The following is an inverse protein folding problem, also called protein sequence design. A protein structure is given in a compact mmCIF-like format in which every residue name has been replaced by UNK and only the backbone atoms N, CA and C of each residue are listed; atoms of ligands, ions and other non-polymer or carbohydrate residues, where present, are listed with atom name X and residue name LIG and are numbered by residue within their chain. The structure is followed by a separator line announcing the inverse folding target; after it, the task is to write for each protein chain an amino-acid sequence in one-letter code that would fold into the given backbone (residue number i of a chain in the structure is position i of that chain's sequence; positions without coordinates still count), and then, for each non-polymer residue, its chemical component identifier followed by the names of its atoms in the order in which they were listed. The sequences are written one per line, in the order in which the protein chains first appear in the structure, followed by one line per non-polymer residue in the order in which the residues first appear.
data_IF_918462160113
#
_entry.id   IF_918462160113
#
_cell.length_a   1.000
_cell.length_b   1.000
_cell.length_c   1.000
_cell.angle_alpha   90.00
_cell.angle_beta   90.00
_cell.angle_gamma   90.00
#
_symmetry.space_group_name_H-M   'P 1'
#
loop_
_entity.id
_entity.type
_entity.pdbx_description
1 polymer ?
#
# COMPACT_ATOMS: atom_id res chain seq x y z
N UNK A 1 -32.26 17.24 -23.84
CA UNK A 1 -32.07 16.73 -22.15
C UNK A 1 -31.31 15.72 -22.42
N UNK A 2 -30.29 15.72 -22.52
CA UNK A 2 -29.34 14.54 -22.52
C UNK A 2 -29.69 14.19 -20.36
N UNK A 3 -29.72 12.73 -20.78
CA UNK A 3 -29.75 12.27 -19.33
C UNK A 3 -28.21 11.88 -19.03
N UNK A 4 -28.31 12.65 -17.57
CA UNK A 4 -26.97 12.11 -16.88
C UNK A 4 -26.76 10.65 -16.91
N UNK A 5 -25.92 9.70 -17.49
CA UNK A 5 -25.48 8.69 -17.00
C UNK A 5 -25.01 8.63 -15.16
N UNK A 6 -25.86 7.75 -14.79
CA UNK A 6 -25.23 7.67 -13.41
C UNK A 6 -23.84 7.38 -13.61
N UNK A 7 -22.83 8.01 -13.36
CA UNK A 7 -21.20 7.82 -13.22
C UNK A 7 -21.13 6.48 -12.07
N UNK A 8 -21.26 5.18 -12.16
CA UNK A 8 -21.09 4.38 -11.11
C UNK A 8 -19.62 4.67 -10.21
N UNK A 9 -19.74 5.24 -9.25
CA UNK A 9 -18.48 5.40 -8.92
C UNK A 9 -17.38 4.28 -8.43
N UNK A 10 -16.18 4.91 -8.74
CA UNK A 10 -15.12 4.13 -8.94
C UNK A 10 -14.84 3.10 -7.50
N UNK A 11 -14.02 1.76 -7.82
CA UNK A 11 -13.52 0.99 -6.60
C UNK A 11 -12.74 0.43 -6.41
N UNK A 12 -12.44 0.70 -5.03
CA UNK A 12 -10.80 0.31 -4.50
C UNK A 12 -10.43 -0.56 -3.85
N UNK A 13 -10.04 -1.42 -3.74
CA UNK A 13 -9.64 -2.57 -2.75
C UNK A 13 -8.29 -1.96 -1.77
N UNK A 14 -8.50 -2.10 -0.48
CA UNK A 14 -7.39 -1.78 0.05
C UNK A 14 -6.86 -2.59 1.39
N UNK A 15 -5.87 -3.10 1.44
CA UNK A 15 -5.21 -4.64 1.73
C UNK A 15 -4.15 -3.71 3.07
N UNK A 16 -4.71 -4.33 4.27
CA UNK A 16 -4.53 -4.35 5.75
C UNK A 16 -5.46 -2.81 6.02
N UNK A 17 -6.28 -2.34 5.78
CA UNK A 17 -7.19 -1.35 6.02
C UNK A 17 -7.95 -0.92 6.84
N UNK A 18 -8.09 -1.94 7.93
CA UNK A 18 -8.58 -1.80 9.25
C UNK A 18 -7.59 -1.00 10.19
N UNK A 19 -6.78 -0.43 10.38
CA UNK A 19 -5.71 0.45 11.05
C UNK A 19 -5.37 1.15 10.18
N UNK A 20 -4.39 2.13 10.87
CA UNK A 20 -3.05 2.50 10.23
C UNK A 20 -3.23 3.65 8.92
N UNK A 21 -2.22 3.52 8.15
CA UNK A 21 -2.36 3.75 6.73
C UNK A 21 -3.22 3.65 6.11
N UNK A 22 -3.07 2.18 5.94
CA UNK A 22 -4.59 1.77 4.95
C UNK A 22 -5.89 2.63 5.81
N UNK A 23 -6.11 2.37 6.79
CA UNK A 23 -7.36 3.10 7.30
C UNK A 23 -7.20 4.59 7.10
N UNK A 24 -6.59 5.02 6.80
CA UNK A 24 -6.38 6.65 6.57
C UNK A 24 -6.63 6.47 4.68
N UNK A 25 -5.72 6.36 4.41
CA UNK A 25 -6.50 5.81 2.68
C UNK A 25 -7.76 5.22 2.29
N UNK A 26 -8.02 4.52 3.19
CA UNK A 26 -9.46 4.04 2.55
C UNK A 26 -11.03 5.50 3.32
N UNK A 27 -10.43 6.29 4.03
CA UNK A 27 -10.75 7.20 4.57
C UNK A 27 -11.31 8.35 3.98
N UNK A 28 -9.88 8.71 3.36
CA UNK A 28 -9.47 9.79 2.14
C UNK A 28 -10.40 9.60 1.43
N UNK A 29 -10.44 8.13 0.29
CA UNK A 29 -10.67 7.70 -0.95
C UNK A 29 -12.26 7.53 -0.64
N UNK A 30 -12.72 7.05 0.85
CA UNK A 30 -14.63 7.78 0.65
C UNK A 30 -14.89 8.87 0.73
N UNK A 31 -14.45 9.70 1.05
CA UNK A 31 -14.75 11.10 1.26
C UNK A 31 -14.21 11.59 -0.21
N UNK A 32 -13.41 11.11 -1.08
CA UNK A 32 -13.62 11.21 -2.58
C UNK A 32 -14.51 10.86 -3.50
N UNK A 33 -15.55 9.87 -2.59
CA UNK A 33 -16.68 9.39 -3.57
C UNK A 33 -16.36 8.30 -3.93
N UNK A 34 -15.06 7.48 -3.95
CA UNK A 34 -14.73 5.87 -3.89
C UNK A 34 -15.38 5.22 -3.30
N UNK A 35 -16.02 3.93 -3.69
CA UNK A 35 -16.05 2.99 -3.13
C UNK A 35 -15.67 2.36 -2.52
N UNK A 36 -15.15 1.82 -1.20
CA UNK A 36 -13.85 1.78 -0.47
C UNK A 36 -14.29 0.14 -0.25
N UNK A 37 -13.31 -1.01 -0.09
CA UNK A 37 -13.47 -2.35 0.33
C UNK A 37 -12.19 -2.68 0.71
N UNK A 38 -12.55 -3.37 2.17
CA UNK A 38 -10.99 -3.70 3.07
C UNK A 38 -10.63 -5.02 2.77
N UNK A 39 -9.79 -5.09 2.39
CA UNK A 39 -9.06 -6.72 2.72
C UNK A 39 -8.17 -6.72 4.06
N UNK A 40 -8.55 -7.42 4.76
CA UNK A 40 -7.73 -7.63 6.45
C UNK A 40 -8.14 -8.87 7.37
N UNK A 41 -7.04 -8.99 8.30
CA UNK A 41 -7.12 -10.31 8.75
C UNK A 41 -8.17 -9.61 9.99
N UNK A 42 -8.08 -8.20 10.26
CA UNK A 42 -9.01 -7.46 11.83
C UNK A 42 -10.16 -6.73 10.89
N UNK A 43 -11.25 -7.00 11.78
CA UNK A 43 -12.35 -6.27 11.01
C UNK A 43 -12.05 -5.31 11.21
N UNK A 44 -12.94 -4.31 9.72
CA UNK A 44 -13.03 -3.22 9.70
C UNK A 44 -14.72 -2.92 10.12
N UNK A 45 -15.20 -1.98 10.51
CA UNK A 45 -16.98 -1.52 10.49
C UNK A 45 -17.03 0.02 9.65
N UNK A 46 -16.38 0.11 9.06
CA UNK A 46 -16.45 1.59 8.04
C UNK A 46 -16.73 1.25 7.22
N UNK A 47 -16.29 0.64 6.54
CA UNK A 47 -16.05 -0.23 5.02
C UNK A 47 -16.93 -1.71 4.93
N UNK A 48 -17.16 -1.64 3.56
CA UNK A 48 -17.37 -3.09 3.06
C UNK A 48 -15.80 -4.09 3.48
N UNK A 49 -16.34 -5.16 4.29
CA UNK A 49 -15.12 -5.57 4.34
C UNK A 49 -15.08 -7.25 4.20
N UNK A 50 -13.73 -8.03 3.85
CA UNK A 50 -13.49 -9.49 3.36
C UNK A 50 -12.40 -10.22 4.30
N UNK A 51 -12.50 -10.42 5.40
CA UNK A 51 -11.35 -11.26 5.94
C UNK A 51 -10.27 -12.00 5.31
N UNK A 52 -9.06 -11.69 4.74
CA UNK A 52 -8.14 -11.80 4.33
C UNK A 52 -6.86 -11.68 4.67
N UNK A 53 -6.07 -13.32 4.32
CA UNK A 53 -4.78 -13.11 4.93
C UNK A 53 -4.19 -12.93 3.34
N UNK A 54 -3.33 -11.78 3.45
CA UNK A 54 -2.51 -11.89 1.92
C UNK A 54 -2.11 -13.01 1.36
N UNK A 55 -1.44 -13.26 2.71
CA UNK A 55 0.18 -14.38 2.27
C UNK A 55 -0.75 -15.31 1.97
N UNK A 56 -2.30 -16.00 1.93
CA UNK A 56 -2.73 -16.79 1.43
C UNK A 56 -3.46 -16.86 -0.11
N UNK A 57 -3.07 -17.50 -0.97
CA UNK A 57 -3.84 -17.32 -2.06
C UNK A 57 -5.33 -17.79 -2.32
N UNK A 58 -5.94 -19.09 -1.94
CA UNK A 58 -7.14 -19.00 -1.26
C UNK A 58 -7.94 -18.15 -0.95
N UNK A 59 -7.20 -17.49 -0.04
CA UNK A 59 -8.41 -15.92 1.48
C UNK A 59 -8.02 -15.17 0.04
N UNK A 60 -7.30 -14.67 -0.21
CA UNK A 60 -6.76 -13.56 -1.88
C UNK A 60 -7.97 -14.25 -2.53
N UNK A 61 -7.88 -15.33 -3.40
CA UNK A 61 -9.37 -15.26 -4.59
C UNK A 61 -10.30 -15.05 -3.78
N UNK A 62 -11.04 -15.29 -2.50
CA UNK A 62 -12.10 -15.64 -2.13
C UNK A 62 -12.41 -13.87 -1.99
N UNK A 63 -11.78 -12.88 -1.02
CA UNK A 63 -11.93 -11.87 -1.20
C UNK A 63 -12.12 -10.56 -2.44
N UNK A 64 -11.45 -11.10 -3.79
CA UNK A 64 -11.24 -10.32 -4.61
C UNK A 64 -13.00 -10.81 -5.47
N UNK A 65 -13.33 -11.92 -5.50
CA UNK A 65 -14.26 -12.52 -5.86
C UNK A 65 -15.56 -11.15 -5.37
N UNK A 66 -15.59 -11.74 -3.88
CA UNK A 66 -16.21 -11.00 -2.76
C UNK A 66 -16.65 -9.26 -3.68
N UNK A 67 -15.66 -9.10 -3.42
CA UNK A 67 -15.22 -7.85 -4.31
C UNK A 67 -16.18 -7.55 -5.35
N UNK A 68 -16.42 -8.32 -6.39
CA UNK A 68 -16.30 -8.10 -7.93
C UNK A 68 -18.19 -8.69 -7.38
N UNK A 69 -18.57 -9.19 -6.51
CA UNK A 69 -20.07 -9.84 -6.66
C UNK A 69 -20.57 -8.55 -5.71
N UNK A 70 -19.65 -7.73 -5.04
CA UNK A 70 -20.61 -6.93 -4.67
C UNK A 70 -20.48 -5.55 -5.43
N UNK A 71 -19.73 -5.14 -6.00
CA UNK A 71 -19.46 -3.85 -6.76
C UNK A 71 -19.41 -3.89 -7.76
N UNK A 72 -19.27 -4.96 -8.81
CA UNK A 72 -19.43 -5.40 -10.24
C UNK A 72 -17.89 -4.84 -10.71
N UNK A 73 -17.35 -3.84 -10.21
CA UNK A 73 -15.79 -3.60 -10.57
C UNK A 73 -14.91 -3.09 -9.90
N UNK A 74 -14.00 -2.81 -10.51
CA UNK A 74 -12.64 -2.83 -9.29
C UNK A 74 -11.82 -2.01 -9.85
N UNK A 75 -11.19 -0.66 -9.61
CA UNK A 75 -10.61 0.42 -10.54
C UNK A 75 -9.10 0.78 -9.83
N UNK A 76 -9.36 0.13 -8.35
CA UNK A 76 -7.78 0.72 -8.08
C UNK A 76 -7.28 -0.85 -6.68
N UNK A 77 -6.07 -0.74 -6.98
CA UNK A 77 -5.69 -1.78 -5.26
C UNK A 77 -4.54 -1.01 -4.89
N UNK A 78 -4.84 -1.08 -3.73
CA UNK A 78 -3.73 -0.64 -2.34
C UNK A 78 -3.32 -1.41 -1.77
N UNK A 79 -2.14 -2.14 -2.02
CA UNK A 79 -1.22 -3.36 -1.25
C UNK A 79 -0.70 -2.22 -0.18
N UNK A 80 -1.50 -2.61 1.11
CA UNK A 80 -1.11 -1.72 2.53
C UNK A 80 -0.46 -2.71 3.42
N UNK A 81 -0.98 -3.95 3.29
CA UNK A 81 -1.40 -4.55 4.29
C UNK A 81 0.26 -5.00 4.63
N UNK A 82 0.78 -5.61 5.57
CA UNK A 82 2.25 -5.19 5.91
C UNK A 82 2.43 -5.86 7.31
N UNK A 83 3.43 -6.79 7.64
CA UNK A 83 4.04 -6.52 8.94
C UNK A 83 5.17 -5.72 9.27
N UNK A 84 4.72 -4.86 9.94
CA UNK A 84 5.43 -3.48 10.49
C UNK A 84 6.55 -4.09 11.41
N UNK A 85 7.00 -3.31 12.05
CA UNK A 85 8.27 -3.60 13.44
C UNK A 85 8.95 -4.46 12.87
N UNK A 86 10.84 -3.12 12.80
CA UNK A 86 11.68 -3.61 11.43
C UNK A 86 12.60 -4.72 12.24
N UNK A 87 12.98 -4.76 13.53
CA UNK A 87 13.34 -5.45 14.39
C UNK A 87 13.08 -6.83 14.44
N UNK A 88 13.76 -7.90 13.91
CA UNK A 88 13.61 -9.04 13.53
C UNK A 88 15.18 -9.48 14.52
N UNK A 89 15.89 -9.06 15.14
CA UNK A 89 17.49 -9.01 15.87
C UNK A 89 18.66 -9.84 14.70
N UNK A 90 19.13 -9.70 15.97
CA UNK A 90 20.27 -10.72 15.29
C UNK A 90 20.59 -11.60 13.75
N UNK A 91 20.52 -11.29 12.63
CA UNK A 91 20.46 -11.92 11.45
C UNK A 91 21.26 -13.78 11.33
N UNK A 92 21.99 -13.51 12.11
CA UNK A 92 22.19 -15.02 12.59
C UNK A 92 21.24 -15.74 13.65
N UNK A 93 20.71 -14.91 14.36
CA UNK A 93 19.83 -15.65 15.02
C UNK A 93 18.08 -15.40 14.37
N UNK A 94 18.27 -14.65 13.30
CA UNK A 94 16.47 -14.39 12.05
C UNK A 94 16.11 -16.13 12.06
N UNK A 95 15.12 -16.42 12.93
CA UNK A 95 14.29 -18.16 11.95
C UNK A 95 13.81 -17.88 10.39
N UNK A 96 13.89 -18.88 10.05
CA UNK A 96 13.71 -18.56 8.46
C UNK A 96 12.27 -18.84 8.65
N UNK A 97 11.52 -19.50 9.18
CA UNK A 97 10.07 -18.95 9.57
C UNK A 97 9.48 -17.72 9.69
N UNK A 98 10.72 -17.13 10.60
CA UNK A 98 9.84 -15.54 10.96
C UNK A 98 10.34 -14.91 9.30
N UNK A 99 11.41 -15.02 8.82
CA UNK A 99 11.45 -14.49 7.49
C UNK A 99 10.50 -14.80 6.22
N UNK A 100 9.94 -15.92 6.38
CA UNK A 100 9.32 -16.72 4.93
C UNK A 100 7.78 -15.86 5.59
N UNK A 101 7.38 -15.31 6.58
CA UNK A 101 6.05 -15.27 7.49
C UNK A 101 6.22 -13.34 6.81
N UNK A 102 7.39 -12.94 6.82
CA UNK A 102 7.67 -11.52 6.39
C UNK A 102 7.41 -11.47 5.14
N UNK A 103 8.40 -11.97 4.29
CA UNK A 103 8.29 -12.07 2.61
C UNK A 103 7.07 -12.85 2.43
N UNK A 104 6.22 -13.87 3.18
CA UNK A 104 4.90 -13.93 2.29
C UNK A 104 3.73 -12.87 2.87
N UNK A 105 3.94 -11.91 3.88
CA UNK A 105 2.74 -11.07 3.66
C UNK A 105 3.17 -9.73 2.81
N UNK A 106 4.22 -9.11 3.13
CA UNK A 106 4.94 -7.95 2.65
C UNK A 106 5.65 -7.91 1.00
N UNK A 107 5.80 -8.94 0.85
CA UNK A 107 6.22 -9.14 -0.65
C UNK A 107 5.04 -10.07 -1.85
N UNK A 108 5.19 -11.26 -1.43
CA UNK A 108 4.41 -12.54 -1.86
C UNK A 108 2.55 -12.12 -2.04
N UNK A 109 1.94 -11.36 -0.92
CA UNK A 109 0.86 -11.03 -0.60
C UNK A 109 0.41 -9.98 -1.85
N UNK A 110 1.27 -8.73 -1.76
CA UNK A 110 0.73 -7.65 -3.04
C UNK A 110 0.88 -8.45 -4.38
N UNK A 111 1.92 -9.42 -4.60
CA UNK A 111 1.64 -9.93 -6.13
C UNK A 111 0.69 -10.68 -5.93
N UNK A 112 0.04 -11.69 -5.32
CA UNK A 112 -0.87 -12.45 -5.49
C UNK A 112 -2.37 -11.98 -5.30
N UNK A 113 -2.10 -10.38 -4.74
CA UNK A 113 -3.39 -9.23 -4.62
C UNK A 113 -3.37 -8.62 -6.43
N UNK A 114 -2.46 -8.37 -6.55
CA UNK A 114 -2.43 -7.84 -7.97
C UNK A 114 -2.36 -9.18 -9.20
N UNK A 115 -1.99 -10.24 -9.05
CA UNK A 115 -2.28 -11.57 -10.21
C UNK A 115 -3.86 -11.76 -10.26
N UNK A 116 -4.71 -12.10 -8.82
CA UNK A 116 -5.84 -11.87 -8.84
C UNK A 116 -6.56 -10.63 -9.18
N UNK A 117 -6.50 -9.48 -9.09
CA UNK A 117 -7.23 -8.14 -9.11
C UNK A 117 -7.20 -7.33 -10.75
N UNK A 118 -5.85 -8.48 -11.76
CA UNK A 118 -5.20 -7.83 -12.67
C UNK A 118 -6.36 -7.86 -14.03
N UNK A 119 -7.25 -8.90 -13.99
CA UNK A 119 -8.60 -8.61 -14.82
C UNK A 119 -9.53 -7.77 -14.61
N UNK A 120 -9.95 -7.62 -13.18
CA UNK A 120 -10.61 -6.34 -13.36
C UNK A 120 -10.30 -4.65 -13.38
N UNK A 121 -8.86 -4.75 -12.83
CA UNK A 121 -8.25 -3.80 -13.32
C UNK A 121 -8.08 -3.69 -14.65
N UNK A 122 -7.86 -4.24 -15.49
CA UNK A 122 -7.14 -4.14 -16.83
C UNK A 122 -8.72 -3.80 -17.80
N UNK A 123 -10.16 -4.44 -17.37
CA UNK A 123 -11.16 -3.91 -17.42
C UNK A 123 -11.57 -2.51 -17.06
N UNK A 124 -11.06 -1.94 -16.21
CA UNK A 124 -11.38 -0.18 -15.77
C UNK A 124 -10.11 0.73 -15.91
N UNK A 125 -9.15 0.26 -16.61
CA UNK A 125 -7.97 0.51 -17.11
C UNK A 125 -7.48 1.53 -15.86
N UNK A 126 -6.94 0.62 -14.82
CA UNK A 126 -6.79 0.85 -13.48
C UNK A 126 -5.81 1.37 -12.89
N UNK A 127 -5.34 1.35 -11.45
CA UNK A 127 -4.34 1.75 -11.05
C UNK A 127 -3.95 0.35 -10.09
N UNK A 128 -2.46 0.06 -9.76
CA UNK A 128 -2.13 -0.69 -8.34
C UNK A 128 -1.00 0.49 -7.50
N UNK A 129 -1.67 0.68 -6.21
CA UNK A 129 0.04 1.66 -5.02
C UNK A 129 -0.06 0.37 -4.42
N UNK A 130 1.45 0.51 -4.57
CA UNK A 130 2.60 -0.37 -3.33
C UNK A 130 2.66 0.28 -2.35
N UNK A 131 2.55 -0.23 -1.45
CA UNK A 131 2.92 0.78 0.26
C UNK A 131 4.37 -0.04 0.69
N UNK A 132 5.23 0.17 0.33
CA UNK A 132 6.69 -0.18 0.71
C UNK A 132 6.94 0.69 2.01
N UNK A 133 8.17 1.29 2.12
CA UNK A 133 8.78 1.72 3.43
C UNK A 133 10.22 2.48 3.46
N UNK A 134 10.71 3.32 3.64
CA UNK A 134 12.07 3.75 3.43
C UNK A 134 12.97 3.08 3.73
N UNK A 135 12.91 1.84 4.85
CA UNK A 135 13.37 0.72 4.20
C UNK A 135 14.07 -0.42 2.79
N UNK A 136 13.54 0.55 2.01
CA UNK A 136 13.76 -0.17 0.69
C UNK A 136 15.05 0.45 0.21
N UNK A 137 15.34 1.45 0.63
CA UNK A 137 16.51 2.36 0.43
C UNK A 137 17.78 2.81 1.14
N UNK A 138 16.82 2.31 2.45
CA UNK A 138 17.87 3.01 3.54
C UNK A 138 17.31 2.00 4.97
N UNK A 139 18.60 1.59 5.94
CA UNK A 139 18.16 0.71 6.89
C UNK A 139 18.87 0.48 7.70
N UNK A 140 18.08 -0.10 9.24
CA UNK A 140 18.83 0.22 10.28
C UNK A 140 19.65 -1.02 10.46
N UNK A 141 20.03 -1.59 11.56
CA UNK A 141 20.79 -2.64 12.04
C UNK A 141 19.48 -3.62 12.34
N UNK A 142 19.57 -5.17 12.01
CA UNK A 142 18.37 -5.76 12.60
C UNK A 142 17.14 -6.34 11.49
N UNK A 143 17.54 -5.46 10.68
CA UNK A 143 16.24 -5.05 9.66
C UNK A 143 15.80 -5.71 8.46
N UNK A 144 16.72 -6.87 8.11
CA UNK A 144 16.82 -7.93 7.18
C UNK A 144 15.74 -8.18 6.42
N UNK A 145 15.02 -8.96 7.19
CA UNK A 145 13.71 -9.53 6.78
C UNK A 145 12.89 -8.20 5.75
N UNK A 146 12.68 -7.20 6.75
CA UNK A 146 11.45 -6.19 6.36
C UNK A 146 12.20 -5.44 5.25
N UNK A 147 13.10 -5.23 5.19
CA UNK A 147 13.85 -4.43 4.04
C UNK A 147 14.61 -4.89 2.93
N UNK A 148 14.76 -6.30 3.09
CA UNK A 148 14.14 -7.40 2.06
C UNK A 148 12.80 -7.94 1.10
N UNK A 149 12.06 -7.66 1.91
CA UNK A 149 10.81 -7.49 1.75
C UNK A 149 10.23 -6.31 1.16
N UNK A 150 10.45 -5.11 1.84
CA UNK A 150 9.91 -3.85 1.02
C UNK A 150 11.30 -3.24 -0.14
N UNK A 151 12.17 -3.78 -0.22
CA UNK A 151 13.11 -3.25 -1.56
C UNK A 151 12.97 -4.52 -2.66
N UNK A 152 12.25 -5.52 -2.16
CA UNK A 152 11.74 -6.61 -3.41
C UNK A 152 9.85 -5.88 -3.74
N UNK A 153 9.55 -5.20 -3.13
CA UNK A 153 7.89 -4.50 -3.43
C UNK A 153 8.28 -3.56 -4.33
N UNK A 154 9.56 -2.64 -4.31
CA UNK A 154 9.84 -1.62 -4.80
C UNK A 154 10.00 -2.50 -6.42
N UNK A 155 11.35 -3.52 -6.44
CA UNK A 155 11.17 -4.16 -7.94
C UNK A 155 10.14 -4.33 -8.33
N UNK A 156 9.47 -5.37 -7.38
CA UNK A 156 7.90 -5.96 -8.36
C UNK A 156 7.02 -4.68 -8.68
N UNK A 157 6.75 -2.94 -8.58
CA UNK A 157 6.20 -2.53 -8.76
C UNK A 157 6.50 -1.99 -10.01
N UNK A 158 7.95 -2.20 -10.41
CA UNK A 158 8.16 -1.74 -12.17
C UNK A 158 8.34 -2.89 -13.05
N UNK A 159 8.88 -3.85 -12.28
CA UNK A 159 8.22 -5.13 -13.35
C UNK A 159 6.93 -5.26 -13.51
N UNK A 160 5.83 -4.95 -12.38
CA UNK A 160 4.50 -5.14 -12.79
C UNK A 160 3.95 -3.55 -13.91
N UNK A 161 4.91 -2.93 -13.59
CA UNK A 161 4.33 -1.54 -14.20
C UNK A 161 4.49 -1.54 -16.04
N UNK A 162 5.60 -2.50 -16.59
CA UNK A 162 6.11 -2.87 -17.76
C UNK A 162 5.51 -4.21 -18.47
N UNK A 163 4.66 -4.84 -17.51
CA UNK A 163 4.07 -5.91 -17.65
C UNK A 163 2.38 -5.47 -17.54
N UNK A 164 2.00 -4.46 -17.23
CA UNK A 164 0.54 -4.52 -17.22
C UNK A 164 0.05 -2.85 -17.99
N UNK A 165 1.07 -2.00 -18.51
CA UNK A 165 0.97 -1.40 -19.12
C UNK A 165 0.43 -1.76 -20.89
N UNK A 166 -0.21 -0.61 -20.89
CA UNK A 166 -0.74 0.46 -20.91
C UNK A 166 -2.43 0.27 -20.40
N UNK A 167 -2.41 -0.72 -20.10
CA UNK A 167 -4.05 -0.87 -19.45
C UNK A 167 -4.06 -0.56 -17.74
N UNK A 168 -3.10 -1.03 -17.27
CA UNK A 168 -2.89 -0.68 -15.83
C UNK A 168 -1.47 0.14 -15.46
N UNK A 169 -1.48 1.31 -14.56
CA UNK A 169 -0.76 1.92 -13.66
C UNK A 169 -0.02 1.50 -12.92
N UNK A 170 0.99 1.01 -12.19
CA UNK A 170 1.43 0.79 -10.97
C UNK A 170 2.59 1.49 -10.55
N UNK A 171 2.66 1.79 -9.44
CA UNK A 171 3.58 2.34 -8.79
C UNK A 171 3.77 2.13 -7.09
N UNK A 172 4.55 2.53 -6.85
CA UNK A 172 4.67 2.51 -5.24
C UNK A 172 5.41 3.99 -4.24
N UNK A 173 4.82 3.78 -3.12
CA UNK A 173 4.71 4.77 -2.11
C UNK A 173 5.87 4.50 -1.04
N UNK A 174 6.71 5.16 -0.97
CA UNK A 174 7.92 4.22 0.74
C UNK A 174 7.64 5.61 1.59
N UNK A 175 6.67 5.31 2.68
CA UNK A 175 6.94 5.90 3.93
C UNK A 175 8.12 5.66 4.68
N UNK A 176 8.88 7.08 5.31
CA UNK A 176 8.96 7.46 6.76
C UNK A 176 8.34 6.79 7.80
N UNK A 177 8.71 7.47 8.89
CA UNK A 177 7.96 7.12 9.67
C UNK A 177 6.97 8.15 9.87
N UNK A 178 5.43 7.28 10.21
CA UNK A 178 4.20 7.79 10.23
C UNK A 178 3.92 7.47 11.65
N UNK A 179 3.28 8.49 12.19
CA UNK A 179 3.08 8.25 13.81
C UNK A 179 1.51 7.80 13.99
N UNK A 180 1.15 7.11 14.38
CA UNK A 180 -0.37 6.51 15.33
C UNK A 180 -0.84 7.01 16.10
N UNK A 181 0.29 7.51 17.25
CA UNK A 181 0.14 7.52 18.35
C UNK A 181 1.19 9.29 18.51
N UNK A 182 1.09 9.61 19.89
CA UNK A 182 1.39 11.31 20.19
C UNK A 182 3.00 11.38 20.16
N UNK A 183 3.69 11.72 19.68
CA UNK A 183 5.39 11.56 19.59
C UNK A 183 5.96 12.59 20.49
N UNK A 184 6.79 12.77 20.72
CA UNK A 184 7.74 13.51 21.41
C UNK A 184 8.48 14.72 20.73
N UNK A 185 8.75 15.83 21.35
CA UNK A 185 9.29 16.71 20.76
C UNK A 185 10.11 16.52 19.74
N UNK A 186 11.37 16.22 20.63
CA UNK A 186 12.94 15.49 19.43
C UNK A 186 12.47 14.51 18.18
N UNK A 187 11.45 13.62 18.25
CA UNK A 187 11.40 12.98 17.27
C UNK A 187 10.73 13.89 16.12
N UNK A 188 9.82 15.37 15.97
CA UNK A 188 9.40 15.63 14.74
C UNK A 188 10.76 16.70 14.46
N UNK A 189 11.81 16.85 15.06
CA UNK A 189 12.55 17.45 14.78
C UNK A 189 13.98 16.70 14.10
N UNK A 190 13.67 15.28 13.46
CA UNK A 190 14.74 14.56 12.84
C UNK A 190 14.04 14.53 11.68
N UNK A 191 13.02 15.31 11.16
CA UNK A 191 12.71 15.26 10.02
C UNK A 191 12.49 16.71 9.72
N UNK A 192 13.35 17.58 8.13
CA UNK A 192 13.47 18.50 7.60
C UNK A 192 12.28 19.48 7.67
N UNK A 193 10.87 18.80 6.96
CA UNK A 193 9.58 19.22 7.38
C UNK A 193 9.20 19.86 8.73
N UNK A 194 9.68 19.69 9.97
CA UNK A 194 9.58 19.82 11.03
C UNK A 194 8.59 18.88 12.04
N UNK A 195 8.34 17.98 11.58
CA UNK A 195 7.29 16.72 12.13
C UNK A 195 7.02 15.48 11.46
N UNK A 196 6.82 14.64 12.74
CA UNK A 196 6.48 13.02 11.99
C UNK A 196 5.18 13.12 11.13
N UNK A 197 5.25 12.17 10.29
CA UNK A 197 4.31 11.75 8.98
C UNK A 197 3.10 11.75 9.81
N UNK A 198 1.60 11.76 9.20
CA UNK A 198 0.75 11.39 9.52
C UNK A 198 0.07 10.28 8.58
N UNK A 199 -0.95 9.33 8.88
CA UNK A 199 -1.39 8.58 7.64
C UNK A 199 -2.19 9.57 6.48
N UNK A 200 -2.91 10.23 6.98
CA UNK A 200 -3.37 11.47 5.62
C UNK A 200 -2.59 12.01 4.90
N UNK A 201 -0.86 12.38 4.75
CA UNK A 201 0.17 12.51 4.10
C UNK A 201 0.53 11.72 3.33
N UNK A 202 0.06 10.31 3.32
CA UNK A 202 0.75 9.04 2.68
C UNK A 202 -0.63 8.69 1.93
N UNK A 203 -1.74 8.70 2.43
CA UNK A 203 -3.32 8.99 1.84
C UNK A 203 -3.86 9.90 0.54
N UNK A 204 -3.49 11.09 0.65
CA UNK A 204 -3.79 12.11 -0.29
C UNK A 204 -2.31 11.60 -1.59
N UNK A 205 -0.64 11.49 -1.10
CA UNK A 205 -0.75 11.22 -2.25
C UNK A 205 -0.82 9.39 -3.24
N UNK A 206 -1.47 8.90 -1.97
CA UNK A 206 -1.96 7.57 -2.95
C UNK A 206 -3.25 7.89 -3.74
N UNK A 207 -4.59 8.93 -3.26
CA UNK A 207 -5.21 9.44 -3.77
C UNK A 207 -4.64 10.26 -5.27
N UNK A 208 -4.18 11.20 -5.26
CA UNK A 208 -3.30 11.48 -6.62
C UNK A 208 -2.82 10.79 -7.55
N UNK A 209 -2.18 9.66 -7.23
CA UNK A 209 -1.63 8.44 -7.87
C UNK A 209 -2.07 7.40 -8.75
N UNK A 210 -3.70 7.53 -7.67
CA UNK A 210 -4.86 6.41 -8.82
C UNK A 210 -5.86 7.62 -9.07
N UNK A 211 -5.59 8.87 -9.45
CA UNK A 211 -6.31 9.51 -9.67
C UNK A 211 -5.87 9.55 -11.40
N UNK A 212 -6.78 10.40 -12.48
CA UNK A 212 -6.60 10.39 -13.77
C UNK A 212 -5.12 12.12 -14.07
N UNK A 213 -5.22 12.72 -13.17
CA UNK A 213 -4.30 13.39 -13.65
C UNK A 213 -2.79 12.73 -12.93
N UNK A 214 -2.75 11.29 -12.66
CA UNK A 214 -1.25 10.74 -12.53
C UNK A 214 -1.39 9.83 -14.03
N UNK A 215 -2.12 10.07 -14.96
CA UNK A 215 -1.95 9.35 -15.94
C UNK A 215 -0.52 9.03 -17.31
N UNK A 216 0.19 9.92 -16.59
CA UNK A 216 1.68 9.52 -17.05
C UNK A 216 2.58 8.87 -16.15
N UNK A 217 2.36 8.88 -15.17
CA UNK A 217 2.91 7.94 -14.01
C UNK A 217 3.05 6.46 -13.66
N UNK A 218 3.66 6.20 -13.88
CA UNK A 218 3.91 4.64 -13.27
C UNK A 218 5.31 3.76 -13.54
N UNK A 219 5.37 2.79 -12.62
CA UNK A 219 6.38 2.41 -12.19
C UNK A 219 7.47 2.56 -11.61
N UNK A 220 7.32 4.18 -10.83
CA UNK A 220 7.57 4.80 -9.55
C UNK A 220 7.52 4.77 -8.32
N UNK A 221 8.70 4.93 -7.45
CA UNK A 221 9.17 4.46 -6.38
C UNK A 221 8.99 5.69 -5.58
N UNK A 222 7.56 6.75 -4.75
CA UNK A 222 7.60 8.30 -3.99
C UNK A 222 7.81 7.71 -2.85
N UNK A 223 9.25 8.30 -2.35
CA UNK A 223 9.70 8.32 -0.64
C UNK A 223 9.26 9.50 -0.10
N UNK A 224 7.74 9.60 0.91
CA UNK A 224 6.87 10.12 1.88
C UNK A 224 7.47 10.20 3.10
N UNK A 225 8.66 11.13 3.49
CA UNK A 225 9.09 10.65 4.53
C UNK A 225 9.84 12.23 5.32
N UNK A 226 9.17 12.95 4.93
CA UNK A 226 9.54 14.48 5.28
C UNK A 226 10.57 15.28 5.12
N UNK A 227 11.82 14.56 4.32
CA UNK A 227 12.78 14.99 4.08
C UNK A 227 13.85 14.07 5.02
N UNK A 228 13.70 13.15 5.92
CA UNK A 228 14.86 12.21 6.85
C UNK A 228 15.72 11.25 5.91
N UNK A 229 14.96 10.73 4.56
CA UNK A 229 16.72 10.15 4.08
C UNK A 229 17.30 11.14 3.54
N UNK A 230 17.19 12.24 3.50
CA UNK A 230 17.86 13.50 2.49
C UNK A 230 18.98 14.30 3.42
N UNK A 231 18.49 13.93 5.00
CA UNK A 231 19.45 14.82 5.57
C UNK A 231 20.35 14.40 6.06
N UNK A 232 21.20 14.82 6.02
CA UNK A 232 22.70 14.52 6.37
C UNK A 232 23.10 14.89 7.69
N UNK A 233 23.58 13.98 8.32
CA UNK A 233 23.66 13.59 9.76
C UNK A 233 25.51 13.43 9.75
N UNK A 234 25.99 14.85 10.62
CA UNK A 234 27.76 14.42 10.92
C UNK A 234 27.64 14.24 12.60
N UNK A 235 28.46 13.56 12.70
CA UNK A 235 28.77 12.58 14.47
C UNK A 235 29.59 13.57 14.69
#
# INVERSE_FOLDING_TARGET
MTEGRNATSKVVLVTGGAQGIGRGIALVLSGQGWQVAVADVQRSNDFFYARTDVAREASVRSCVRAVVEKFGRLDALINNAGLAGPDDGPVEKLPLQKWNRRIGVNLTGPFLMAKHCVPQLRRARGSIVNIASTRAVQSEPDTEAYSASKGGLVALTHALANSLGPAIRVNCVSPGWIAHEPVRKKDHQQHPVGRVGRDQDVAELVAYLISDAAGFVTGQNFVIDGGMTKKMIYV
#
